data_IF_527905967386
#
_entry.id   IF_527905967386
#
_cell.length_a   1.000
_cell.length_b   1.000
_cell.length_c   1.000
_cell.angle_alpha   90.00
_cell.angle_beta   90.00
_cell.angle_gamma   90.00
#
_symmetry.space_group_name_H-M   'P 1'
#
loop_
_entity.id
_entity.type
_entity.pdbx_description
1 polymer ?
#
# COMPACT_ATOMS: atom_id res chain seq x y z
N UNK A 1 34.35 3.46 5.25
CA UNK A 1 32.73 3.93 5.36
C UNK A 1 32.10 3.90 6.46
N UNK A 2 31.32 4.39 6.81
CA UNK A 2 30.25 4.47 7.65
C UNK A 2 29.69 3.56 8.29
N UNK A 3 29.52 2.93 9.12
CA UNK A 3 28.18 1.49 9.55
C UNK A 3 26.75 2.34 8.60
N UNK A 4 26.48 1.58 8.06
CA UNK A 4 25.20 1.78 7.33
C UNK A 4 24.07 0.41 7.83
N UNK A 5 22.58 1.00 7.93
CA UNK A 5 21.98 0.78 8.24
C UNK A 5 20.68 0.50 6.88
N UNK A 6 21.02 -0.67 6.56
CA UNK A 6 20.19 -0.80 5.06
C UNK A 6 18.42 -0.37 5.62
N UNK A 7 17.88 -0.77 6.63
CA UNK A 7 16.95 -0.75 7.27
C UNK A 7 16.17 0.74 7.25
N UNK A 8 17.44 1.57 7.28
CA UNK A 8 16.88 3.08 7.61
C UNK A 8 15.68 4.29 7.10
N UNK A 9 15.75 3.34 5.34
CA UNK A 9 14.86 4.14 4.72
C UNK A 9 13.56 3.74 5.19
N UNK A 10 12.90 2.17 5.20
CA UNK A 10 11.61 1.91 5.52
C UNK A 10 11.16 1.67 6.94
N UNK A 11 12.47 2.19 8.46
CA UNK A 11 12.20 2.64 9.30
C UNK A 11 11.46 3.63 9.39
N UNK A 12 11.94 4.97 8.31
CA UNK A 12 11.53 6.28 7.78
C UNK A 12 9.63 6.11 7.38
N UNK A 13 9.80 5.23 6.57
CA UNK A 13 8.41 5.22 5.84
C UNK A 13 7.37 4.47 6.82
N UNK A 14 8.06 3.49 8.12
CA UNK A 14 6.98 3.30 8.91
C UNK A 14 6.86 3.82 9.78
N UNK A 15 7.71 4.95 10.31
CA UNK A 15 7.39 6.34 11.09
C UNK A 15 6.22 7.44 10.82
N UNK A 16 6.12 7.19 8.66
CA UNK A 16 5.27 8.44 8.58
C UNK A 16 3.97 7.45 8.77
N UNK A 17 3.50 6.24 8.79
CA UNK A 17 2.49 5.37 9.38
C UNK A 17 2.04 5.13 10.48
N UNK A 18 3.06 5.49 11.47
CA UNK A 18 2.42 6.00 13.17
C UNK A 18 1.89 7.32 13.11
N UNK A 19 1.14 6.98 14.79
CA UNK A 19 0.60 8.18 15.69
C UNK A 19 1.63 9.57 15.59
N UNK A 20 3.00 8.87 15.40
CA UNK A 20 3.84 10.43 16.11
C UNK A 20 4.43 10.53 14.07
N UNK A 21 4.12 10.14 13.10
CA UNK A 21 3.74 10.46 11.78
C UNK A 21 3.09 11.23 11.69
N UNK A 22 1.73 11.11 12.44
CA UNK A 22 0.28 11.70 12.75
C UNK A 22 -1.04 10.40 11.66
N UNK A 23 -0.61 9.91 11.64
CA UNK A 23 -1.52 8.60 11.31
C UNK A 23 -2.17 7.79 12.16
N UNK A 24 -3.76 7.76 12.04
CA UNK A 24 -4.35 6.76 12.76
C UNK A 24 -3.35 5.24 13.74
N UNK A 25 -3.88 5.44 14.95
CA UNK A 25 -2.81 4.68 15.75
C UNK A 25 -3.04 3.47 15.12
N UNK A 26 -4.30 2.65 14.47
CA UNK A 26 -4.23 1.24 13.56
C UNK A 26 -3.02 1.10 13.01
N UNK A 27 -2.98 1.72 11.89
CA UNK A 27 -2.28 2.08 10.52
C UNK A 27 -1.11 1.05 10.54
N UNK A 28 -0.13 1.46 11.15
CA UNK A 28 1.35 0.74 11.21
C UNK A 28 0.81 -0.95 11.40
N UNK A 29 0.25 -0.94 12.75
CA UNK A 29 -0.25 -2.53 12.79
C UNK A 29 -1.34 -3.37 11.76
N UNK A 30 -2.11 -2.43 11.44
CA UNK A 30 -2.89 -3.36 10.07
C UNK A 30 -2.20 -3.14 8.93
N UNK A 31 -0.91 -2.19 8.51
CA UNK A 31 -0.23 -2.69 7.38
C UNK A 31 0.46 -3.48 7.74
N UNK A 32 1.39 -3.61 8.48
CA UNK A 32 1.80 -5.28 8.99
C UNK A 32 1.01 -6.41 9.00
N UNK A 33 -0.22 -6.50 9.30
CA UNK A 33 -0.66 -7.65 9.78
C UNK A 33 -1.55 -7.45 7.88
N UNK A 34 -1.79 -6.76 7.25
CA UNK A 34 -1.74 -7.16 5.50
C UNK A 34 -0.99 -7.90 5.15
N UNK A 35 0.68 -7.57 5.67
CA UNK A 35 1.50 -8.39 4.82
C UNK A 35 1.62 -9.99 5.36
N UNK A 36 1.33 -10.07 6.17
CA UNK A 36 0.87 -11.31 6.74
C UNK A 36 0.34 -12.03 6.48
N UNK A 37 -1.26 -11.44 6.18
CA UNK A 37 -3.08 -11.52 5.37
C UNK A 37 -2.10 -12.23 3.73
N UNK A 38 -1.51 -11.65 3.19
CA UNK A 38 -1.05 -12.00 1.94
C UNK A 38 -0.15 -12.79 1.39
N UNK A 39 0.56 -13.10 2.80
CA UNK A 39 1.65 -14.11 2.38
C UNK A 39 1.07 -15.86 3.18
N UNK A 40 0.00 -15.31 4.03
CA UNK A 40 -0.91 -16.76 4.00
C UNK A 40 -2.51 -16.91 3.00
N UNK A 41 -2.44 -16.07 2.37
CA UNK A 41 -3.45 -16.39 1.54
C UNK A 41 -2.69 -16.41 0.24
N UNK A 42 -1.66 -16.19 0.18
CA UNK A 42 -0.93 -16.38 -1.37
C UNK A 42 -0.28 -17.78 -1.38
N UNK A 43 -0.45 -18.37 -0.63
CA UNK A 43 0.19 -19.86 -0.63
C UNK A 43 -1.06 -20.67 -1.36
N UNK A 44 -2.07 -20.52 -1.75
CA UNK A 44 -3.17 -21.31 -2.23
C UNK A 44 -3.99 -20.64 -3.53
N UNK A 45 -4.27 -21.29 -4.31
CA UNK A 45 -4.84 -20.67 -4.96
C UNK A 45 -6.64 -20.29 -5.00
N UNK A 46 -7.07 -20.68 -4.25
CA UNK A 46 -8.10 -20.15 -3.90
C UNK A 46 -7.83 -18.76 -2.88
N UNK A 47 -6.73 -18.39 -2.17
CA UNK A 47 -6.83 -17.13 -1.73
C UNK A 47 -5.65 -16.27 -2.61
N UNK A 48 -5.54 -16.92 -3.26
CA UNK A 48 -4.48 -15.75 -4.93
C UNK A 48 -5.42 -14.70 -5.50
N UNK A 49 -7.36 -15.43 -5.21
CA UNK A 49 -8.33 -15.49 -6.23
C UNK A 49 -8.63 -14.53 -5.11
N UNK A 50 -8.93 -14.53 -3.56
CA UNK A 50 -9.56 -14.06 -2.44
C UNK A 50 -8.94 -12.62 -2.80
N UNK A 51 -7.33 -12.55 -2.85
CA UNK A 51 -6.48 -11.43 -2.89
C UNK A 51 -6.96 -10.51 -4.12
N UNK A 52 -6.96 -11.15 -5.32
CA UNK A 52 -7.19 -10.82 -6.33
C UNK A 52 -8.61 -10.19 -6.94
N UNK A 53 -9.39 -10.84 -6.10
CA UNK A 53 -10.72 -9.99 -5.82
C UNK A 53 -10.84 -8.76 -4.78
N UNK A 54 -10.93 -8.98 -3.37
CA UNK A 54 -10.56 -7.85 -2.61
C UNK A 54 -9.58 -6.51 -3.13
N UNK A 55 -9.01 -6.92 -3.51
CA UNK A 55 -7.70 -5.47 -4.27
C UNK A 55 -7.89 -5.57 -4.98
N UNK A 56 -9.33 -5.88 -6.11
CA UNK A 56 -9.67 -5.34 -7.56
C UNK A 56 -8.48 -5.05 -8.15
N UNK A 57 -7.69 -6.32 -7.85
CA UNK A 57 -6.47 -6.39 -9.10
C UNK A 57 -7.36 -6.40 -10.65
N UNK A 58 -6.89 -6.40 -11.76
CA UNK A 58 -6.84 -6.34 -12.70
C UNK A 58 -6.82 -7.79 -13.55
N UNK A 59 -7.92 -8.26 -14.59
CA UNK A 59 -8.17 -9.56 -14.97
C UNK A 59 -7.00 -9.83 -15.41
N UNK A 60 -6.20 -9.36 -16.03
CA UNK A 60 -4.42 -9.60 -16.95
C UNK A 60 -3.58 -9.74 -15.26
N UNK A 61 -3.85 -9.14 -14.31
CA UNK A 61 -2.44 -9.24 -13.26
C UNK A 61 -3.47 -10.17 -12.66
N UNK A 62 -3.83 -11.43 -12.75
CA UNK A 62 -3.93 -12.21 -11.87
C UNK A 62 -2.81 -12.40 -11.29
N UNK A 63 -3.15 -13.24 -9.66
CA UNK A 63 -1.97 -14.23 -8.77
C UNK A 63 -1.83 -15.19 -9.06
N UNK A 64 -1.04 -16.09 -9.84
CA UNK A 64 -0.77 -17.91 -10.48
C UNK A 64 -0.19 -17.92 -9.14
N UNK A 65 0.88 -17.39 -9.23
CA UNK A 65 1.89 -18.02 -8.16
C UNK A 65 2.14 -17.42 -6.56
N UNK A 66 2.96 -18.02 -5.93
CA UNK A 66 3.25 -17.02 -4.52
C UNK A 66 4.53 -16.25 -4.66
N UNK A 67 5.16 -16.29 -6.54
CA UNK A 67 6.29 -15.09 -6.49
C UNK A 67 5.52 -13.99 -7.11
N UNK A 68 4.32 -14.30 -7.53
CA UNK A 68 3.65 -12.94 -7.89
C UNK A 68 3.13 -12.15 -6.94
N UNK A 69 2.70 -13.04 -5.68
CA UNK A 69 2.00 -12.12 -4.38
C UNK A 69 3.49 -11.93 -3.87
N UNK A 70 4.46 -11.94 -3.85
CA UNK A 70 5.62 -11.46 -3.64
C UNK A 70 5.81 -9.90 -4.60
N UNK A 71 5.93 -10.44 -5.62
CA UNK A 71 5.48 -9.05 -6.44
C UNK A 71 4.51 -7.98 -6.31
N UNK A 72 3.27 -8.56 -6.19
CA UNK A 72 2.40 -7.54 -5.79
C UNK A 72 3.08 -6.95 -4.10
N UNK A 73 3.39 -7.72 -3.44
CA UNK A 73 4.21 -7.15 -1.82
C UNK A 73 4.93 -6.12 -2.32
N UNK A 74 5.88 -6.01 -3.18
CA UNK A 74 6.65 -4.98 -3.34
C UNK A 74 6.18 -4.06 -4.28
N UNK A 75 5.47 -3.66 -4.99
CA UNK A 75 4.84 -2.88 -5.74
C UNK A 75 3.44 -2.39 -5.06
N UNK A 76 3.07 -2.99 -3.59
CA UNK A 76 2.34 -2.13 -2.58
C UNK A 76 3.21 -1.28 -1.86
N UNK A 77 4.50 -2.05 -1.42
CA UNK A 77 5.73 -1.04 -0.69
C UNK A 77 6.35 0.05 -1.25
N UNK A 78 6.33 -0.38 -2.92
CA UNK A 78 6.70 0.74 -3.70
C UNK A 78 5.79 2.06 -3.29
N UNK A 79 4.62 1.79 -3.47
CA UNK A 79 3.49 2.80 -3.08
C UNK A 79 4.03 3.86 -1.89
N UNK A 80 4.01 3.05 -0.41
CA UNK A 80 4.19 3.63 0.55
C UNK A 80 5.56 4.25 0.47
N UNK A 81 6.41 3.50 0.19
CA UNK A 81 8.08 4.40 -0.64
C UNK A 81 7.43 5.87 -0.93
N UNK A 82 7.18 5.74 -1.97
CA UNK A 82 6.71 7.45 -2.83
C UNK A 82 5.82 7.95 -1.99
N UNK A 83 4.78 7.62 -1.78
CA UNK A 83 3.74 8.59 -0.87
C UNK A 83 4.75 9.03 0.48
N UNK A 84 5.75 8.03 1.37
CA UNK A 84 6.65 8.94 2.05
C UNK A 84 7.50 9.83 1.39
N UNK A 85 8.38 9.57 0.65
CA UNK A 85 8.89 10.57 -0.25
C UNK A 85 8.37 12.18 -0.95
N UNK A 86 6.81 11.60 -0.94
CA UNK A 86 6.29 13.11 -0.93
C UNK A 86 4.89 13.52 0.15
N UNK A 87 5.57 13.08 1.48
CA UNK A 87 4.91 13.40 2.46
C UNK A 87 4.33 14.75 2.71
N UNK A 88 4.08 15.49 2.01
CA UNK A 88 3.80 17.07 2.10
C UNK A 88 2.74 17.67 2.87
N UNK A 89 3.02 18.69 3.14
CA UNK A 89 1.63 19.10 3.91
C UNK A 89 0.14 20.12 3.07
N UNK A 90 0.69 20.25 1.67
CA UNK A 90 -0.46 20.38 0.79
C UNK A 90 -0.11 19.64 -0.40
N UNK A 91 -1.28 19.60 -1.16
CA UNK A 91 -1.36 18.86 -2.30
C UNK A 91 -0.07 18.78 -3.48
N UNK A 92 0.33 17.98 -3.95
CA UNK A 92 1.69 18.22 -4.72
C UNK A 92 1.39 16.90 -6.18
N UNK A 93 1.83 17.34 -7.25
CA UNK A 93 2.89 16.63 -8.27
C UNK A 93 4.10 16.05 -8.27
N UNK A 94 4.70 16.73 -7.64
CA UNK A 94 6.02 16.43 -7.49
C UNK A 94 6.46 14.64 -7.99
N UNK A 95 6.15 13.94 -6.75
CA UNK A 95 6.26 12.45 -6.73
C UNK A 95 5.19 11.75 -8.23
N UNK A 96 4.58 12.34 -8.61
CA UNK A 96 3.86 11.78 -10.00
C UNK A 96 4.37 12.22 -11.26
N UNK A 97 5.28 12.57 -10.80
CA UNK A 97 6.10 13.66 -12.15
C UNK A 97 4.87 14.71 -13.08
N UNK A 98 3.90 15.54 -12.33
CA UNK A 98 3.25 16.39 -12.98
C UNK A 98 1.73 15.86 -13.70
N UNK A 99 1.92 14.18 -13.78
CA UNK A 99 0.51 13.60 -14.33
C UNK A 99 -0.78 13.42 -13.22
N UNK A 100 -0.60 14.35 -12.26
CA UNK A 100 -1.30 14.48 -11.28
C UNK A 100 -1.06 15.18 -9.85
N UNK A 101 -1.57 14.66 -9.13
CA UNK A 101 -1.35 15.26 -7.64
C UNK A 101 -1.95 14.41 -5.90
N UNK A 102 -0.47 13.98 -5.63
CA UNK A 102 -0.87 13.56 -4.36
C UNK A 102 -1.65 14.47 -3.50
N UNK A 103 -2.99 13.79 -2.42
CA UNK A 103 -3.36 15.18 -1.57
C UNK A 103 -2.10 15.27 -0.32
N UNK A 104 -2.34 16.48 0.60
CA UNK A 104 -2.25 16.72 1.78
C UNK A 104 -1.64 15.50 2.30
N UNK A 105 -0.36 15.25 2.90
CA UNK A 105 -0.06 14.07 3.76
C UNK A 105 -0.70 12.51 3.48
N UNK A 106 0.05 12.31 1.96
CA UNK A 106 -0.66 10.86 1.54
C UNK A 106 -0.74 9.81 2.19
N UNK A 107 0.38 9.46 2.81
CA UNK A 107 0.54 8.41 4.10
C UNK A 107 -0.63 8.55 4.99
N UNK A 108 -1.00 9.72 5.86
CA UNK A 108 -1.96 10.04 6.26
C UNK A 108 -3.67 9.72 5.90
N UNK A 109 -3.75 10.37 4.88
CA UNK A 109 -4.49 10.10 3.84
C UNK A 109 -5.20 8.15 3.73
N UNK A 110 -4.03 7.21 2.96
CA UNK A 110 -4.00 6.14 2.91
C UNK A 110 -4.07 5.26 4.08
N UNK A 111 -3.65 5.70 5.45
CA UNK A 111 -3.86 4.86 6.77
C UNK A 111 -5.59 5.45 6.92
N UNK A 112 -5.75 6.61 6.46
CA UNK A 112 -7.53 7.04 7.03
C UNK A 112 -8.77 6.12 5.73
N UNK A 113 -8.22 6.08 4.71
CA UNK A 113 -8.84 4.76 3.89
C UNK A 113 -9.41 3.85 4.71
N UNK A 114 -8.69 2.74 5.03
CA UNK A 114 -9.19 1.36 5.30
C UNK A 114 -8.07 1.22 6.44
N UNK A 115 -7.72 1.65 6.63
CA UNK A 115 -6.12 1.15 8.05
C UNK A 115 -6.65 1.78 8.74
N UNK A 116 -7.26 2.40 9.19
CA UNK A 116 -7.59 3.10 10.54
C UNK A 116 -8.94 2.00 11.77
N UNK A 117 -9.31 1.27 11.34
CA UNK A 117 -10.33 0.16 12.36
C UNK A 117 -9.34 -0.20 13.45
N UNK A 118 -9.68 -0.67 14.49
CA UNK A 118 -9.07 -1.71 15.43
C UNK A 118 -9.87 -3.11 15.08
N UNK A 119 -9.07 -3.87 14.70
CA UNK A 119 -9.28 -5.07 14.24
C UNK A 119 -10.35 -5.42 13.16
N UNK A 120 -9.66 -5.28 11.72
CA UNK A 120 -10.47 -4.96 10.33
C UNK A 120 -10.23 -6.33 10.44
N UNK A 121 -11.42 -7.08 9.80
CA UNK A 121 -11.65 -8.62 9.50
C UNK A 121 -10.81 -8.67 7.91
N UNK A 122 -10.21 -9.67 7.15
CA UNK A 122 -9.57 -10.33 5.89
C UNK A 122 -10.10 -9.68 5.08
N UNK A 123 -10.73 -9.31 4.63
CA UNK A 123 -11.66 -8.35 3.84
C UNK A 123 -10.83 -7.31 3.75
N UNK A 124 -11.17 -6.08 4.51
CA UNK A 124 -11.52 -5.00 5.25
C UNK A 124 -9.77 -4.50 5.31
N UNK A 125 -9.07 -5.65 5.32
CA UNK A 125 -7.46 -5.19 5.50
C UNK A 125 -7.09 -5.19 4.20
N UNK A 126 -7.74 -6.20 3.20
CA UNK A 126 -7.30 -6.05 1.87
C UNK A 126 -7.86 -4.99 1.04
N UNK A 127 -8.74 -4.39 1.15
CA UNK A 127 -9.74 -3.85 0.70
C UNK A 127 -8.53 -2.02 1.07
N UNK A 128 -8.38 -1.88 2.57
CA UNK A 128 -7.31 -0.86 3.15
C UNK A 128 -6.11 -0.89 2.63
N UNK A 129 -5.87 -2.18 2.06
CA UNK A 129 -4.33 -1.95 1.43
C UNK A 129 -4.35 -1.62 -0.07
N UNK A 130 -5.53 -2.35 -0.40
CA UNK A 130 -6.02 -1.82 -2.05
C UNK A 130 -5.99 -0.38 -1.80
N UNK A 131 -7.04 0.20 -1.16
CA UNK A 131 -7.18 2.04 -1.18
C UNK A 131 -5.89 2.69 -0.72
N UNK A 132 -5.09 2.27 0.23
CA UNK A 132 -3.73 2.91 0.54
C UNK A 132 -3.27 2.68 -1.11
N UNK A 133 -2.30 2.16 -1.64
CA UNK A 133 -2.07 1.56 -3.08
C UNK A 133 -2.76 2.77 -3.73
N UNK A 134 -3.72 3.00 -4.13
CA UNK A 134 -4.72 3.27 -4.44
C UNK A 134 -4.55 5.21 -4.62
N UNK A 135 -4.17 5.85 -3.76
CA UNK A 135 -3.85 7.17 -3.00
C UNK A 135 -2.68 7.42 -3.84
N UNK A 136 -1.88 6.56 -4.39
CA UNK A 136 -0.18 6.29 -5.47
C UNK A 136 -0.53 6.44 -6.25
N UNK A 137 -1.44 4.65 -6.87
CA UNK A 137 -1.41 4.33 -8.27
C UNK A 137 -2.81 4.94 -9.07
N UNK A 138 -3.65 5.39 -7.87
CA UNK A 138 -4.97 5.59 -8.49
C UNK A 138 -5.00 6.90 -8.09
N UNK A 139 -4.41 8.17 -8.41
CA UNK A 139 -4.68 9.67 -8.16
C UNK A 139 -5.73 9.98 -8.44
N UNK A 140 -6.19 9.40 -9.80
CA UNK A 140 -6.92 10.42 -10.13
C UNK A 140 -8.47 9.83 -9.81
N UNK A 141 -8.22 8.68 -8.94
CA UNK A 141 -9.76 8.27 -8.94
C UNK A 141 -10.45 7.43 -9.73
N UNK A 142 -9.93 6.99 -11.02
CA UNK A 142 -10.93 6.71 -12.58
C UNK A 142 -10.08 4.98 -12.24
N UNK A 143 -9.18 4.98 -11.87
CA UNK A 143 -9.20 3.64 -12.35
C UNK A 143 -10.34 2.29 -11.49
N UNK A 144 -10.61 1.43 -12.36
CA UNK A 144 -11.71 0.68 -12.27
C UNK A 144 -11.15 -0.73 -11.22
N UNK A 145 -9.41 -0.86 -11.83
CA UNK A 145 -8.91 -2.25 -10.82
C UNK A 145 -7.14 -1.80 -10.77
N UNK A 146 -6.79 -2.04 -10.24
CA UNK A 146 -5.90 -2.01 -9.88
C UNK A 146 -4.32 -3.06 -10.67
N UNK A 147 -3.24 -2.85 -11.55
CA UNK A 147 -2.20 -3.65 -12.47
C UNK A 147 -1.30 -3.62 -11.56
N UNK A 148 -0.77 -4.28 -11.04
CA UNK A 148 0.70 -4.33 -10.27
C UNK A 148 1.98 -5.01 -11.07
N UNK A 149 1.44 -5.63 -12.23
CA UNK A 149 2.41 -6.06 -12.97
C UNK A 149 2.75 -5.20 -14.40
N UNK A 150 2.45 -4.38 -14.41
CA UNK A 150 2.53 -3.19 -15.64
C UNK A 150 4.09 -2.84 -15.38
N UNK A 151 5.08 -2.72 -15.62
CA UNK A 151 5.93 -1.90 -15.77
C UNK A 151 6.17 -0.78 -17.11
#
# INVERSE_FOLDING_TARGET
TPAYDSLSFSKGVTHDASSSGGAPRACAGNVRAGWKLLDSLGATQEGRARISSAMRLCPDSSLNSTDDVLGLKYWLASAWDYMAMGNFPYPSGYILNGHGQLPAYPVRVACSLGLHHYTPSSAQLLEGMAQAAGVYYNYSGSLSCLNWNQV
#
